data_IF_543621540225
#
_entry.id   IF_543621540225
#
_cell.length_a   1.000
_cell.length_b   1.000
_cell.length_c   1.000
_cell.angle_alpha   90.00
_cell.angle_beta   90.00
_cell.angle_gamma   90.00
#
_symmetry.space_group_name_H-M   'P 1'
#
loop_
_entity.id
_entity.type
_entity.pdbx_description
1 polymer ?
#
# COMPACT_ATOMS: atom_id res chain seq x y z
N UNK A 1 65.70 23.59 -6.08
CA UNK A 1 64.27 23.45 -4.65
C UNK A 1 63.72 24.53 -5.23
N UNK A 2 62.20 24.33 -5.21
CA UNK A 2 61.36 23.71 -4.78
C UNK A 2 60.49 23.37 -5.25
N UNK A 3 59.49 22.01 -5.55
CA UNK A 3 58.32 21.49 -5.76
C UNK A 3 56.99 21.73 -6.37
N UNK A 4 56.53 21.59 -7.29
CA UNK A 4 55.46 21.12 -7.73
C UNK A 4 54.58 20.40 -6.87
N UNK A 5 53.64 20.46 -6.05
CA UNK A 5 53.03 20.15 -4.86
C UNK A 5 51.35 20.33 -5.31
N UNK A 6 51.26 19.00 -5.85
CA UNK A 6 49.96 18.51 -5.48
C UNK A 6 48.84 18.48 -4.63
N UNK A 7 48.05 19.06 -4.52
CA UNK A 7 46.55 18.92 -3.23
C UNK A 7 44.96 19.62 -3.97
N UNK A 8 44.55 19.06 -4.06
CA UNK A 8 43.97 17.90 -3.51
C UNK A 8 42.28 18.02 -2.87
N UNK A 9 41.62 17.27 -3.64
CA UNK A 9 40.27 16.38 -2.73
C UNK A 9 39.26 17.91 -3.29
N UNK A 10 38.14 17.70 -4.30
CA UNK A 10 36.89 18.39 -4.40
C UNK A 10 35.97 17.22 -2.98
N UNK A 11 35.72 18.43 -2.43
CA UNK A 11 34.31 17.73 -1.88
C UNK A 11 32.78 18.48 -2.37
N UNK A 12 32.95 17.53 -3.31
CA UNK A 12 31.34 17.99 -4.03
C UNK A 12 30.35 17.50 -2.49
N UNK A 13 29.98 18.38 -1.86
CA UNK A 13 28.74 18.53 -0.77
C UNK A 13 27.90 18.10 -2.11
N UNK A 14 27.31 16.70 -1.58
CA UNK A 14 26.29 16.00 -2.19
C UNK A 14 25.45 16.63 -0.92
N UNK A 15 24.62 17.45 -1.50
CA UNK A 15 23.07 18.17 -1.18
C UNK A 15 22.79 16.80 -1.72
N UNK A 16 22.50 15.53 -0.83
CA UNK A 16 21.13 14.71 -0.94
C UNK A 16 19.50 15.65 -0.78
N UNK A 17 19.75 15.68 -2.00
CA UNK A 17 18.36 15.95 -2.90
C UNK A 17 17.51 14.26 -2.67
N UNK A 18 17.53 13.69 -1.08
CA UNK A 18 16.40 13.00 -0.97
C UNK A 18 14.89 13.29 -1.37
N UNK A 19 14.95 13.31 -2.76
CA UNK A 19 13.21 13.08 -3.22
C UNK A 19 12.74 12.78 -1.82
N UNK A 20 12.29 13.57 -0.73
CA UNK A 20 11.11 13.25 -0.06
C UNK A 20 9.82 12.40 -1.19
N UNK A 21 9.27 11.86 -1.11
CA UNK A 21 7.92 10.79 -1.90
C UNK A 21 6.76 11.98 -1.35
N UNK A 22 6.59 12.67 -2.45
CA UNK A 22 5.02 13.16 -1.94
C UNK A 22 4.18 12.37 -1.60
N UNK A 23 3.59 12.60 -0.38
CA UNK A 23 2.57 12.24 0.85
C UNK A 23 1.15 11.57 -0.49
N UNK A 24 2.22 10.32 -0.68
CA UNK A 24 1.11 9.80 -1.87
C UNK A 24 -0.03 9.36 -1.61
N UNK A 25 -0.78 9.27 -0.30
CA UNK A 25 -1.78 8.59 0.28
C UNK A 25 -3.45 8.92 -0.47
N UNK A 26 -3.57 10.40 -0.74
CA UNK A 26 -4.60 10.75 -1.14
C UNK A 26 -5.58 10.73 -2.23
N UNK A 27 -4.37 10.80 -3.85
CA UNK A 27 -4.20 10.98 -4.99
C UNK A 27 -4.73 9.32 -5.29
N UNK A 28 -4.77 7.92 -5.05
CA UNK A 28 -5.07 6.97 -4.93
C UNK A 28 -6.23 6.42 -5.17
N UNK A 29 -6.47 7.10 -3.85
CA UNK A 29 -8.22 6.85 -3.24
C UNK A 29 -8.92 7.44 -4.68
N UNK A 30 -8.94 9.00 -4.86
CA UNK A 30 -9.57 9.55 -6.07
C UNK A 30 -9.63 8.47 -7.25
N UNK A 31 -8.57 8.40 -7.88
CA UNK A 31 -8.08 7.57 -9.08
C UNK A 31 -9.05 5.73 -8.76
N UNK A 32 -9.10 5.38 -7.77
CA UNK A 32 -9.78 3.91 -7.73
C UNK A 32 -10.81 4.08 -7.48
N UNK A 33 -11.76 4.89 -7.12
CA UNK A 33 -12.82 5.81 -7.38
C UNK A 33 -13.60 5.83 -8.95
N UNK A 34 -12.66 6.66 -9.03
CA UNK A 34 -12.91 7.03 -10.92
C UNK A 34 -13.03 5.38 -11.09
N UNK A 35 -11.75 4.82 -11.44
CA UNK A 35 -11.94 3.24 -11.75
C UNK A 35 -13.40 2.71 -11.65
N UNK A 36 -13.83 2.21 -10.60
CA UNK A 36 -14.56 1.40 -10.28
C UNK A 36 -16.02 2.06 -11.11
N UNK A 37 -16.26 3.14 -11.62
CA UNK A 37 -17.52 3.90 -11.85
C UNK A 37 -17.57 3.65 -13.69
N UNK A 38 -16.58 3.38 -14.05
CA UNK A 38 -16.29 3.46 -15.57
C UNK A 38 -15.66 2.04 -16.07
N UNK A 39 -15.33 1.16 -15.23
CA UNK A 39 -14.32 -0.17 -15.80
C UNK A 39 -14.58 -1.25 -14.88
N UNK A 40 -14.78 -2.24 -15.24
CA UNK A 40 -14.95 -3.51 -13.75
C UNK A 40 -13.69 -3.97 -13.75
N UNK A 41 -13.34 -4.43 -12.85
CA UNK A 41 -11.39 -5.20 -12.23
C UNK A 41 -11.07 -5.70 -13.17
N UNK A 42 -12.02 -6.78 -14.11
CA UNK A 42 -11.83 -7.66 -14.71
C UNK A 42 -10.86 -6.80 -15.96
N UNK A 43 -11.02 -5.84 -16.11
CA UNK A 43 -10.74 -4.74 -17.27
C UNK A 43 -9.17 -4.10 -16.86
N UNK A 44 -8.54 -4.79 -15.92
CA UNK A 44 -7.74 -4.18 -15.41
C UNK A 44 -6.59 -5.37 -15.04
N UNK A 45 -6.94 -6.99 -15.73
CA UNK A 45 -6.74 -8.22 -14.94
C UNK A 45 -6.53 -8.86 -13.43
N UNK A 46 -7.99 -8.14 -12.93
CA UNK A 46 -7.76 -7.93 -11.75
C UNK A 46 -8.98 -9.23 -11.73
N UNK A 47 -8.42 -10.33 -10.48
CA UNK A 47 -8.78 -11.60 -10.87
C UNK A 47 -10.34 -11.07 -9.56
N UNK A 48 -11.55 -11.76 -9.95
CA UNK A 48 -12.42 -11.90 -8.94
C UNK A 48 -12.33 -12.07 -7.72
N UNK A 49 -13.16 -11.71 -7.04
CA UNK A 49 -12.55 -12.36 -5.24
C UNK A 49 -13.10 -13.61 -5.09
N UNK A 50 -12.37 -14.29 -4.72
CA UNK A 50 -12.77 -15.78 -4.17
C UNK A 50 -13.97 -15.79 -3.33
N UNK A 51 -14.57 -16.57 -3.08
CA UNK A 51 -15.99 -16.21 -2.37
C UNK A 51 -15.48 -17.32 -0.93
N UNK A 52 -15.11 -16.63 -0.63
CA UNK A 52 -15.25 -16.78 1.08
C UNK A 52 -16.13 -16.79 2.33
N UNK A 53 -15.79 -17.72 3.12
CA UNK A 53 -16.73 -18.24 4.86
C UNK A 53 -16.69 -16.62 5.05
N UNK A 54 -17.99 -16.20 5.91
CA UNK A 54 -18.01 -15.32 7.14
C UNK A 54 -18.22 -16.29 8.09
N UNK A 55 -17.59 -15.71 8.58
CA UNK A 55 -17.71 -16.08 10.62
C UNK A 55 -17.89 -14.89 11.53
N UNK A 56 -18.91 -14.84 12.15
CA UNK A 56 -18.96 -14.36 13.58
C UNK A 56 -19.15 -14.76 14.59
N UNK A 57 -17.91 -14.38 15.86
CA UNK A 57 -18.39 -15.08 17.07
C UNK A 57 -19.13 -14.47 17.58
N UNK A 58 -19.47 -14.49 18.95
CA UNK A 58 -20.23 -13.86 20.12
C UNK A 58 -19.69 -12.73 20.71
N UNK A 59 -18.43 -12.53 20.52
CA UNK A 59 -17.71 -11.25 21.30
C UNK A 59 -17.66 -10.50 20.02
N UNK A 60 -17.81 -10.68 18.92
CA UNK A 60 -17.94 -9.40 17.91
C UNK A 60 -16.84 -9.85 16.74
N UNK A 61 -15.73 -10.65 16.91
CA UNK A 61 -15.09 -10.96 16.19
C UNK A 61 -15.93 -11.26 14.95
N UNK A 62 -14.69 -10.85 13.40
CA UNK A 62 -14.61 -11.15 12.31
C UNK A 62 -13.99 -11.84 12.12
N UNK A 63 -14.36 -13.45 11.10
CA UNK A 63 -13.13 -14.05 10.48
C UNK A 63 -13.80 -14.30 9.18
N UNK A 64 -13.06 -14.61 8.32
CA UNK A 64 -12.48 -15.20 7.04
C UNK A 64 -11.97 -15.98 7.07
N UNK A 65 -12.69 -17.15 6.25
CA UNK A 65 -12.27 -18.54 6.35
C UNK A 65 -12.71 -19.55 4.71
N UNK A 66 -11.41 -20.54 4.76
CA UNK A 66 -12.84 -21.62 3.42
C UNK A 66 -12.09 -23.02 3.82
N UNK A 67 -13.48 -23.96 3.42
CA UNK A 67 -13.16 -24.96 3.82
C UNK A 67 -13.27 -25.25 5.10
N UNK A 68 -14.09 -24.60 5.96
CA UNK A 68 -14.10 -24.63 7.73
C UNK A 68 -12.57 -24.25 7.89
N UNK A 69 -11.47 -23.92 7.23
CA UNK A 69 -10.81 -23.48 8.04
C UNK A 69 -10.39 -21.59 7.88
N UNK A 70 -10.24 -21.02 9.07
CA UNK A 70 -10.26 -19.88 9.31
C UNK A 70 -8.67 -19.22 9.20
N UNK A 71 -8.57 -17.98 8.10
CA UNK A 71 -7.22 -17.60 7.87
C UNK A 71 -6.88 -16.44 7.84
N UNK A 72 -8.37 -15.09 8.26
CA UNK A 72 -8.27 -13.92 8.46
C UNK A 72 -8.98 -13.64 9.60
N UNK A 73 -8.92 -12.39 10.59
CA UNK A 73 -9.66 -12.21 11.91
C UNK A 73 -9.33 -11.05 11.98
N UNK A 74 -10.54 -10.34 12.89
CA UNK A 74 -10.49 -8.93 12.74
C UNK A 74 -11.70 -8.88 14.55
N UNK A 75 -10.76 -8.46 15.50
CA UNK A 75 -10.82 -8.61 16.72
C UNK A 75 -11.54 -7.03 17.30
N UNK A 76 -11.68 -6.29 16.38
CA UNK A 76 -12.07 -4.93 16.08
C UNK A 76 -12.71 -4.37 15.55
N UNK A 77 -14.14 -4.91 14.54
CA UNK A 77 -14.30 -4.85 12.92
C UNK A 77 -15.40 -4.02 13.18
N UNK A 78 -15.13 -2.70 12.60
CA UNK A 78 -16.58 -1.42 12.34
C UNK A 78 -17.14 -1.72 11.20
N UNK A 79 -18.41 -1.72 11.87
CA UNK A 79 -19.56 -1.58 10.61
C UNK A 79 -20.04 -0.54 9.84
N UNK A 80 -19.44 -0.11 9.04
CA UNK A 80 -19.63 0.91 7.77
C UNK A 80 -20.88 0.57 6.83
N UNK A 81 -21.51 1.99 7.02
CA UNK A 81 -22.86 1.63 6.21
C UNK A 81 -22.40 2.51 4.99
N UNK A 82 -23.38 1.75 3.65
CA UNK A 82 -22.84 1.72 2.35
C UNK A 82 -24.32 2.87 2.07
#
# INVERSE_FOLDING_TARGET
MTTDGERGSGSVDADDDATSPPAGGAMRVRRWCIAANYREPSDYDIPELPDWTVYRDADGTLAFGEDGERFLSAGNPVRVRR
#
